data_IF_834538273661
#
_entry.id   IF_834538273661
#
_cell.length_a   1.000
_cell.length_b   1.000
_cell.length_c   1.000
_cell.angle_alpha   90.00
_cell.angle_beta   90.00
_cell.angle_gamma   90.00
#
_symmetry.space_group_name_H-M   'P 1'
#
loop_
_entity.id
_entity.type
_entity.pdbx_description
1 polymer ?
#
# COMPACT_ATOMS: atom_id res chain seq x y z
N UNK A 1 56.02 -18.02 -2.67
CA UNK A 1 54.94 -17.31 -2.49
C UNK A 1 53.60 -18.15 -2.70
N UNK A 2 53.36 -18.63 -0.99
CA UNK A 2 52.95 -18.24 -0.04
C UNK A 2 51.57 -17.68 -0.11
N UNK A 3 50.71 -18.02 0.41
CA UNK A 3 50.31 -18.93 1.63
C UNK A 3 48.84 -19.91 1.47
N UNK A 4 48.82 -21.39 1.60
CA UNK A 4 47.99 -21.89 1.92
C UNK A 4 47.05 -22.31 3.33
N UNK A 5 46.01 -21.68 3.45
CA UNK A 5 44.96 -21.53 4.64
C UNK A 5 44.39 -22.85 5.06
N UNK A 6 44.96 -23.36 5.73
CA UNK A 6 45.10 -24.70 6.57
C UNK A 6 43.06 -25.03 7.16
N UNK A 7 42.02 -25.18 6.63
CA UNK A 7 40.66 -25.45 7.48
C UNK A 7 40.96 -26.70 8.60
N UNK A 8 40.42 -26.44 9.45
CA UNK A 8 40.54 -27.86 10.88
C UNK A 8 39.53 -28.11 10.14
N UNK A 9 39.57 -29.71 9.92
CA UNK A 9 38.31 -30.11 10.27
C UNK A 9 38.17 -30.95 12.25
N UNK A 10 36.10 -31.15 11.73
CA UNK A 10 36.40 -31.38 13.11
C UNK A 10 36.10 -33.42 13.41
N UNK A 11 36.91 -32.84 14.41
CA UNK A 11 37.72 -34.67 14.79
C UNK A 11 37.05 -34.48 16.16
N UNK A 12 36.22 -35.64 16.55
CA UNK A 12 35.48 -36.18 18.11
C UNK A 12 36.57 -37.09 18.70
N UNK A 13 36.83 -36.43 20.00
CA UNK A 13 37.57 -37.33 20.63
C UNK A 13 36.46 -37.93 21.86
N UNK A 14 36.23 -39.52 21.93
CA UNK A 14 35.77 -39.87 23.14
C UNK A 14 36.71 -40.06 24.23
N UNK A 15 36.54 -39.99 25.32
CA UNK A 15 37.16 -40.99 26.59
C UNK A 15 35.92 -40.29 27.69
N UNK A 16 35.95 -41.76 28.47
CA UNK A 16 35.30 -42.05 29.92
C UNK A 16 36.72 -42.64 30.75
N UNK A 17 35.99 -42.19 32.19
CA UNK A 17 36.25 -42.85 33.23
C UNK A 17 36.45 -42.41 34.54
N UNK A 18 35.72 -42.71 35.57
CA UNK A 18 35.83 -42.28 36.82
C UNK A 18 36.84 -43.21 37.72
N UNK A 19 37.36 -43.28 38.50
CA UNK A 19 36.97 -43.12 39.94
C UNK A 19 37.93 -42.42 41.01
N UNK A 20 36.90 -42.11 42.44
CA UNK A 20 38.24 -42.40 43.57
C UNK A 20 37.63 -40.93 44.88
N UNK A 21 37.31 -41.51 45.71
CA UNK A 21 37.27 -39.94 46.69
C UNK A 21 38.26 -39.86 47.66
N UNK A 22 38.26 -38.85 48.52
CA UNK A 22 38.58 -39.01 50.02
C UNK A 22 39.45 -37.35 50.38
N UNK A 23 38.89 -36.93 51.63
CA UNK A 23 39.45 -36.11 52.64
C UNK A 23 40.28 -34.61 52.26
N UNK A 24 40.19 -33.88 53.44
CA UNK A 24 40.37 -32.78 53.62
C UNK A 24 41.19 -31.72 53.93
N UNK A 25 41.81 -30.57 53.08
CA UNK A 25 42.44 -29.77 54.27
C UNK A 25 42.35 -27.96 54.09
N UNK A 26 42.30 -27.79 55.45
CA UNK A 26 41.89 -26.20 55.24
C UNK A 26 43.58 -25.93 55.27
N UNK A 27 43.22 -24.12 54.29
CA UNK A 27 44.37 -23.19 54.33
C UNK A 27 44.48 -22.07 52.96
N UNK A 28 43.68 -21.24 53.59
CA UNK A 28 44.56 -19.55 52.99
C UNK A 28 44.24 -19.41 51.82
N UNK A 29 43.14 -18.40 50.97
CA UNK A 29 43.64 -17.39 50.21
C UNK A 29 42.57 -16.61 49.97
N UNK A 30 43.23 -15.07 50.78
CA UNK A 30 43.13 -13.77 49.89
C UNK A 30 41.75 -13.48 48.76
N UNK A 31 40.88 -12.90 48.96
CA UNK A 31 40.01 -12.56 47.80
C UNK A 31 41.07 -11.43 46.78
N UNK A 32 40.68 -12.26 45.65
CA UNK A 32 40.72 -11.53 44.73
C UNK A 32 40.02 -11.34 43.55
N UNK A 33 39.60 -10.33 43.22
CA UNK A 33 38.57 -10.09 42.26
C UNK A 33 38.66 -10.41 40.81
N UNK A 34 38.27 -11.40 40.29
CA UNK A 34 38.26 -11.52 39.14
C UNK A 34 36.86 -11.73 38.60
N UNK A 35 35.87 -10.69 38.94
CA UNK A 35 34.15 -10.37 38.48
C UNK A 35 34.28 -9.08 37.94
N UNK A 36 34.85 -8.78 37.12
CA UNK A 36 34.41 -7.51 36.28
C UNK A 36 34.36 -7.92 34.70
N UNK A 37 35.17 -8.74 33.87
CA UNK A 37 35.00 -8.30 32.42
C UNK A 37 33.95 -9.44 31.61
N UNK A 38 33.88 -10.45 32.31
CA UNK A 38 32.38 -11.40 32.15
C UNK A 38 31.24 -10.57 32.17
N UNK A 39 31.43 -9.53 33.02
CA UNK A 39 29.75 -9.24 33.19
C UNK A 39 29.77 -7.57 32.36
N UNK A 40 30.52 -7.45 32.03
CA UNK A 40 30.48 -6.01 30.87
C UNK A 40 30.21 -6.33 29.52
N UNK A 41 30.69 -7.90 28.97
CA UNK A 41 30.66 -8.57 27.69
C UNK A 41 28.94 -9.26 28.07
N UNK A 42 28.31 -9.40 28.55
CA UNK A 42 27.08 -10.21 29.10
C UNK A 42 25.82 -9.02 28.86
N UNK A 43 26.53 -7.40 29.43
CA UNK A 43 25.42 -6.58 29.78
C UNK A 43 25.65 -5.55 27.94
N UNK A 44 26.52 -5.65 27.27
CA UNK A 44 26.68 -5.14 26.22
C UNK A 44 26.21 -5.87 25.22
N UNK A 45 25.82 -7.85 25.28
CA UNK A 45 25.08 -8.26 24.51
C UNK A 45 23.47 -8.14 24.30
N UNK A 46 23.15 -7.73 25.73
CA UNK A 46 22.16 -7.60 26.46
C UNK A 46 21.02 -6.53 25.53
N UNK A 47 21.81 -5.10 25.63
CA UNK A 47 21.49 -3.87 24.98
C UNK A 47 21.25 -4.19 23.50
N UNK A 48 22.64 -5.04 22.79
CA UNK A 48 22.32 -5.00 21.24
C UNK A 48 21.30 -5.86 21.24
N UNK A 49 20.80 -6.64 22.12
CA UNK A 49 19.77 -7.86 21.64
C UNK A 49 18.42 -6.88 21.49
N UNK A 50 18.23 -6.19 22.81
CA UNK A 50 17.26 -5.33 23.30
C UNK A 50 17.01 -3.83 21.51
N UNK A 51 17.63 -3.53 21.52
CA UNK A 51 17.97 -3.05 20.00
C UNK A 51 17.93 -3.45 19.12
N UNK A 52 18.07 -5.07 18.41
CA UNK A 52 18.13 -5.65 17.65
C UNK A 52 16.38 -5.51 17.41
N UNK A 53 16.08 -6.32 18.48
CA UNK A 53 14.44 -6.59 18.84
C UNK A 53 13.52 -5.36 18.13
N UNK A 54 13.98 -4.07 18.78
CA UNK A 54 13.27 -3.09 18.26
C UNK A 54 13.49 -3.04 16.95
N UNK A 55 14.23 -3.63 16.45
CA UNK A 55 13.96 -3.75 14.49
C UNK A 55 13.71 -5.07 14.00
N UNK A 56 12.86 -5.99 14.71
CA UNK A 56 12.28 -6.62 14.64
C UNK A 56 12.87 -7.91 14.22
N UNK A 57 14.33 -8.02 14.74
CA UNK A 57 15.01 -9.03 15.01
C UNK A 57 15.72 -9.54 16.09
N UNK A 58 14.63 -10.37 16.70
CA UNK A 58 14.18 -10.82 17.56
C UNK A 58 14.17 -12.42 18.10
N UNK A 59 14.60 -12.98 19.44
CA UNK A 59 14.67 -14.21 19.61
C UNK A 59 15.50 -15.09 18.63
N UNK A 60 15.04 -16.21 17.70
CA UNK A 60 15.34 -17.00 17.06
C UNK A 60 16.54 -16.01 16.04
N UNK A 61 15.66 -15.18 15.29
CA UNK A 61 16.96 -14.18 14.19
C UNK A 61 17.67 -13.72 14.78
N UNK A 62 17.57 -13.29 15.92
CA UNK A 62 19.20 -13.03 16.54
C UNK A 62 19.79 -13.54 17.08
N UNK A 63 19.39 -14.88 17.25
CA UNK A 63 20.30 -15.93 18.01
C UNK A 63 21.08 -16.68 16.91
N UNK A 64 20.40 -16.63 15.27
CA UNK A 64 21.42 -17.31 14.17
C UNK A 64 22.16 -15.99 13.61
N UNK A 65 21.28 -14.84 13.39
CA UNK A 65 22.06 -13.78 12.95
C UNK A 65 23.72 -13.26 13.70
N UNK A 66 23.18 -13.49 14.68
CA UNK A 66 24.61 -13.39 15.41
C UNK A 66 25.85 -14.17 15.99
N UNK A 67 24.67 -15.39 15.69
CA UNK A 67 26.03 -16.64 15.00
C UNK A 67 26.90 -16.61 13.56
N UNK A 68 25.82 -16.35 12.40
CA UNK A 68 26.51 -16.05 11.34
C UNK A 68 27.27 -14.90 11.39
N UNK A 69 27.58 -14.12 12.42
CA UNK A 69 28.14 -12.85 12.46
C UNK A 69 29.58 -13.23 13.11
N UNK A 70 28.87 -14.23 14.05
CA UNK A 70 30.54 -14.45 14.97
C UNK A 70 31.35 -15.55 14.05
N UNK A 71 30.63 -16.49 13.02
CA UNK A 71 31.18 -17.58 12.43
C UNK A 71 31.50 -17.24 11.21
N UNK A 72 31.15 -16.11 10.48
CA UNK A 72 31.39 -15.89 9.50
C UNK A 72 30.67 -16.57 8.12
N UNK A 73 31.62 -17.63 7.10
CA UNK A 73 30.73 -18.53 6.32
C UNK A 73 30.30 -19.60 7.00
N UNK A 74 29.13 -20.36 7.04
CA UNK A 74 28.61 -21.44 7.53
C UNK A 74 27.69 -22.17 7.05
N UNK A 75 27.56 -23.43 7.15
CA UNK A 75 26.19 -23.94 7.14
C UNK A 75 25.28 -23.75 7.64
N UNK A 76 23.70 -23.82 7.49
CA UNK A 76 22.64 -23.96 8.01
C UNK A 76 22.93 -25.00 9.13
N UNK A 77 23.19 -26.19 8.76
CA UNK A 77 23.50 -27.20 10.12
C UNK A 77 24.72 -27.00 11.33
N UNK A 78 25.75 -26.11 10.68
CA UNK A 78 26.58 -25.41 11.59
C UNK A 78 26.07 -24.40 12.41
N UNK A 79 25.10 -23.68 11.70
CA UNK A 79 24.27 -22.86 12.78
C UNK A 79 23.30 -23.52 13.93
N UNK A 80 22.57 -24.40 13.13
CA UNK A 80 21.56 -24.89 14.14
C UNK A 80 22.47 -25.83 15.63
N UNK A 81 23.68 -26.38 15.42
CA UNK A 81 24.50 -26.74 16.16
C UNK A 81 24.97 -26.12 16.88
N UNK A 82 25.50 -24.29 16.86
CA UNK A 82 26.09 -23.51 17.44
C UNK A 82 24.83 -23.10 18.39
N UNK A 83 24.15 -22.65 18.01
CA UNK A 83 22.64 -22.13 18.29
C UNK A 83 21.78 -23.10 19.20
N UNK A 84 22.15 -24.46 18.94
CA UNK A 84 21.55 -25.33 19.61
C UNK A 84 19.71 -25.40 19.23
N UNK A 85 19.26 -24.85 18.43
CA UNK A 85 18.09 -24.81 17.29
C UNK A 85 17.78 -25.84 16.81
N UNK A 86 16.33 -26.36 16.51
CA UNK A 86 16.09 -27.36 15.41
C UNK A 86 16.93 -26.80 14.38
N UNK A 87 16.78 -27.83 13.55
CA UNK A 87 17.49 -27.76 12.15
C UNK A 87 16.12 -27.15 11.37
N UNK A 88 14.67 -27.45 11.09
CA UNK A 88 13.99 -26.73 10.74
C UNK A 88 13.96 -25.09 11.34
N UNK A 89 13.53 -25.01 12.60
CA UNK A 89 13.52 -23.71 12.79
C UNK A 89 14.73 -22.88 12.53
N UNK A 90 16.24 -23.31 12.16
CA UNK A 90 17.16 -22.49 11.72
C UNK A 90 17.26 -22.21 10.28
N UNK A 91 16.56 -23.52 9.70
CA UNK A 91 16.22 -22.90 8.30
C UNK A 91 15.24 -21.52 7.77
N UNK A 92 14.02 -21.87 8.90
CA UNK A 92 12.86 -20.81 8.63
C UNK A 92 13.63 -19.03 8.98
N UNK A 93 14.57 -19.24 9.82
CA UNK A 93 15.00 -17.88 10.72
C UNK A 93 16.49 -17.25 9.49
N UNK A 94 16.84 -18.73 8.67
CA UNK A 94 17.90 -18.10 8.31
C UNK A 94 17.56 -17.57 6.49
N UNK A 95 15.76 -18.55 6.35
CA UNK A 95 15.35 -17.58 5.03
C UNK A 95 14.65 -16.13 4.83
N UNK A 96 13.92 -16.37 6.30
CA UNK A 96 13.53 -14.88 6.98
C UNK A 96 14.60 -14.09 7.10
N UNK A 97 16.00 -14.03 7.52
CA UNK A 97 17.25 -13.92 7.15
C UNK A 97 17.76 -12.68 5.73
N UNK A 98 17.57 -13.91 5.08
CA UNK A 98 17.91 -13.77 3.50
C UNK A 98 16.96 -12.82 3.19
N UNK A 99 15.41 -12.92 3.59
CA UNK A 99 14.50 -12.43 2.32
C UNK A 99 14.85 -11.04 2.92
N UNK A 100 15.23 -10.55 4.31
CA UNK A 100 15.05 -9.18 4.60
C UNK A 100 16.55 -8.65 4.52
N UNK A 101 17.51 -9.18 4.04
CA UNK A 101 18.90 -8.79 3.16
C UNK A 101 19.96 -8.53 4.28
N UNK A 102 19.98 -9.45 5.29
CA UNK A 102 20.50 -9.76 6.76
C UNK A 102 21.92 -10.86 6.62
N UNK A 103 21.34 -11.49 5.85
CA UNK A 103 22.63 -12.58 5.36
C UNK A 103 22.20 -12.98 4.07
N UNK A 104 23.36 -13.68 3.27
CA UNK A 104 22.85 -14.15 1.88
C UNK A 104 23.80 -15.64 2.05
N UNK A 105 23.59 -16.32 0.79
CA UNK A 105 24.04 -17.76 0.81
C UNK A 105 25.69 -17.64 -0.43
N UNK A 106 26.60 -18.03 -0.26
CA UNK A 106 27.18 -18.43 -0.75
C UNK A 106 27.80 -19.43 -1.11
N UNK A 107 28.49 -19.37 -1.96
CA UNK A 107 28.49 -20.84 -3.32
C UNK A 107 27.61 -22.14 -4.12
N UNK A 108 27.84 -22.69 -4.69
CA UNK A 108 27.07 -23.42 -5.58
C UNK A 108 27.07 -25.27 -5.19
N UNK A 109 25.96 -25.57 -5.49
CA UNK A 109 25.46 -27.11 -4.85
C UNK A 109 25.52 -27.53 -3.66
N UNK A 110 26.43 -28.54 -3.53
CA UNK A 110 26.62 -29.18 -2.03
C UNK A 110 27.01 -27.95 -0.56
N UNK A 111 27.50 -27.48 -1.25
CA UNK A 111 28.24 -26.41 0.08
C UNK A 111 27.88 -24.76 -0.34
N UNK A 112 26.55 -24.94 -0.16
CA UNK A 112 25.62 -23.79 0.27
C UNK A 112 26.11 -23.17 1.25
N UNK A 113 26.82 -22.05 1.47
CA UNK A 113 26.82 -21.36 2.88
C UNK A 113 26.34 -20.00 3.12
N UNK A 114 25.64 -19.87 4.77
CA UNK A 114 25.17 -18.54 4.85
C UNK A 114 26.36 -17.90 5.06
N UNK A 115 26.20 -16.68 5.03
CA UNK A 115 27.30 -15.54 5.61
C UNK A 115 26.27 -14.26 5.71
N UNK A 116 26.71 -14.04 6.89
CA UNK A 116 25.98 -12.56 7.65
C UNK A 116 26.68 -10.83 6.53
N UNK A 117 25.58 -10.80 6.13
CA UNK A 117 26.69 -9.06 5.21
C UNK A 117 26.86 -7.76 6.16
N UNK A 118 27.39 -7.31 5.68
CA UNK A 118 28.20 -5.95 6.80
C UNK A 118 27.01 -5.47 7.42
N UNK A 119 27.25 -4.79 8.98
CA UNK A 119 26.06 -4.47 9.65
C UNK A 119 25.51 -3.21 9.20
N UNK A 120 26.46 -2.70 7.93
CA UNK A 120 25.21 -1.48 7.73
C UNK A 120 24.71 -1.48 6.70
N UNK A 121 24.17 -2.67 6.55
CA UNK A 121 22.98 -3.29 5.91
C UNK A 121 21.43 -2.80 6.64
N UNK A 122 21.64 -2.59 8.22
CA UNK A 122 21.30 -2.77 8.82
C UNK A 122 20.22 -0.82 8.25
N UNK A 123 21.17 -0.49 7.78
CA UNK A 123 20.56 1.00 7.30
C UNK A 123 19.91 1.18 6.10
N UNK A 124 19.88 -0.01 5.33
CA UNK A 124 19.08 -0.29 4.42
C UNK A 124 17.69 -0.66 4.62
N UNK A 125 17.88 -1.74 5.48
CA UNK A 125 16.88 -2.78 6.27
C UNK A 125 15.66 -1.36 6.71
N UNK A 126 15.93 -0.73 7.27
CA UNK A 126 15.60 0.56 8.02
C UNK A 126 14.78 1.46 7.11
N UNK A 127 15.36 1.74 5.90
CA UNK A 127 15.32 2.87 4.96
C UNK A 127 13.85 2.25 4.09
N UNK A 128 14.07 0.94 3.97
CA UNK A 128 12.81 0.19 3.20
C UNK A 128 11.65 -0.42 4.13
N UNK A 129 11.67 -0.50 5.04
CA UNK A 129 10.56 -0.46 6.14
C UNK A 129 10.07 0.96 6.05
N UNK A 130 10.55 2.20 6.43
CA UNK A 130 10.49 3.41 6.24
C UNK A 130 9.50 3.91 5.30
N UNK A 131 10.05 3.18 3.84
CA UNK A 131 9.14 3.33 2.58
C UNK A 131 8.16 2.64 2.83
N UNK A 132 7.86 1.50 3.36
CA UNK A 132 6.62 0.95 3.33
C UNK A 132 5.63 1.69 4.05
N UNK A 133 5.97 1.79 5.06
CA UNK A 133 5.08 2.64 5.84
C UNK A 133 4.97 3.57 5.31
N UNK A 134 5.60 4.64 4.71
CA UNK A 134 5.32 6.02 4.14
C UNK A 134 3.90 5.34 3.35
N UNK A 135 3.91 4.45 1.88
CA UNK A 135 3.57 4.09 0.69
C UNK A 135 1.91 3.47 1.35
N UNK A 136 1.71 3.01 2.68
CA UNK A 136 0.59 2.32 3.45
C UNK A 136 -0.39 3.31 4.37
N UNK A 137 0.70 4.71 4.87
CA UNK A 137 0.18 5.29 5.42
C UNK A 137 -1.27 6.37 4.89
N UNK A 138 -0.92 6.92 3.33
CA UNK A 138 -2.64 7.30 2.95
C UNK A 138 -3.63 6.34 3.02
N UNK A 139 -3.37 5.02 2.73
CA UNK A 139 -4.62 3.84 3.07
C UNK A 139 -5.20 3.96 4.55
N UNK A 140 -4.06 3.84 5.74
CA UNK A 140 -4.58 3.67 6.87
C UNK A 140 -5.05 5.06 7.38
N UNK A 141 -4.49 6.30 7.17
CA UNK A 141 -5.49 7.79 7.04
C UNK A 141 -6.70 7.88 6.57
N UNK A 142 -7.32 7.36 5.38
CA UNK A 142 -8.44 6.91 4.74
C UNK A 142 -9.47 6.13 5.79
N UNK A 143 -9.23 4.97 6.32
CA UNK A 143 -9.71 4.36 7.29
C UNK A 143 -10.24 5.05 8.45
N UNK A 144 -8.49 5.49 8.80
CA UNK A 144 -9.24 6.64 10.02
C UNK A 144 -9.78 7.50 10.31
N UNK A 145 -9.74 8.46 8.99
CA UNK A 145 -11.02 9.47 8.63
C UNK A 145 -12.99 8.43 8.68
N UNK A 146 -12.61 8.06 7.95
CA UNK A 146 -14.09 7.56 7.98
C UNK A 146 -14.64 6.84 9.03
N UNK A 147 -13.80 6.06 10.04
CA UNK A 147 -14.30 5.86 11.25
C UNK A 147 -14.71 7.38 12.36
N UNK A 148 -13.99 8.28 11.94
CA UNK A 148 -14.06 10.00 12.72
C UNK A 148 -15.48 10.89 12.30
N UNK A 149 -16.07 10.49 10.92
CA UNK A 149 -17.22 10.97 10.67
C UNK A 149 -16.23 12.50 9.69
N UNK A 150 -14.85 12.59 9.85
CA UNK A 150 -14.59 13.47 9.16
C UNK A 150 -14.51 13.31 7.46
N UNK A 151 -14.99 14.90 6.85
CA UNK A 151 -15.13 14.48 5.30
C UNK A 151 -13.52 14.19 4.76
N UNK A 152 -13.52 12.76 3.65
CA UNK A 152 -12.46 12.73 3.23
C UNK A 152 -12.11 13.39 1.88
N UNK A 153 -11.33 14.18 1.45
CA UNK A 153 -11.05 15.28 0.32
C UNK A 153 -9.73 14.88 -0.34
N UNK A 154 -9.70 14.04 -1.42
CA UNK A 154 -8.89 13.64 -2.21
C UNK A 154 -8.89 14.14 -3.63
N UNK A 155 -7.44 14.98 -3.65
CA UNK A 155 -7.36 16.40 -4.89
C UNK A 155 -6.27 15.13 -5.83
N UNK A 156 -6.80 15.05 -6.96
CA UNK A 156 -6.17 14.52 -8.19
C UNK A 156 -5.43 15.56 -9.31
N UNK A 157 -4.58 15.50 -9.63
CA UNK A 157 -3.73 16.81 -10.48
C UNK A 157 -4.18 15.73 -12.21
N UNK A 158 -4.01 16.63 -13.08
CA UNK A 158 -3.92 16.12 -14.66
C UNK A 158 -5.28 15.29 -15.22
N UNK A 159 -5.15 15.01 -16.15
CA UNK A 159 -5.98 14.30 -17.02
C UNK A 159 -6.36 13.20 -16.30
N UNK A 160 -5.55 12.09 -15.46
CA UNK A 160 -5.90 11.15 -14.80
C UNK A 160 -6.22 11.31 -13.62
N UNK A 161 -6.21 12.35 -13.37
CA UNK A 161 -7.27 12.90 -12.08
C UNK A 161 -8.76 13.03 -12.21
N UNK A 162 -9.16 13.92 -13.63
CA UNK A 162 -10.19 13.82 -14.00
C UNK A 162 -10.87 12.40 -14.20
N UNK A 163 -9.79 11.73 -14.83
CA UNK A 163 -10.46 10.13 -15.00
C UNK A 163 -10.93 9.38 -13.58
N UNK A 164 -9.76 9.48 -12.71
CA UNK A 164 -10.31 9.62 -11.50
C UNK A 164 -11.57 9.32 -10.52
N UNK A 165 -11.54 10.97 -10.87
CA UNK A 165 -13.08 11.45 -10.13
C UNK A 165 -13.92 11.30 -11.57
N UNK A 166 -14.11 10.73 -12.61
CA UNK A 166 -15.20 10.36 -13.04
C UNK A 166 -15.54 9.21 -12.39
N UNK A 167 -14.58 8.25 -12.63
CA UNK A 167 -14.72 6.63 -12.30
C UNK A 167 -15.19 5.52 -11.01
N UNK A 168 -14.51 6.98 -10.16
CA UNK A 168 -15.02 6.76 -8.83
C UNK A 168 -16.47 6.89 -8.79
N UNK A 169 -17.30 7.60 -9.60
CA UNK A 169 -18.60 7.81 -9.64
C UNK A 169 -19.78 6.62 -9.36
N UNK A 170 -18.87 5.73 -9.79
CA UNK A 170 -19.27 4.31 -10.51
C UNK A 170 -18.94 3.42 -8.81
N UNK A 171 -18.22 3.35 -8.09
CA UNK A 171 -17.45 2.69 -7.17
C UNK A 171 -18.88 2.40 -6.16
N UNK A 172 -19.74 3.21 -6.22
CA UNK A 172 -21.12 2.74 -5.36
C UNK A 172 -22.18 1.97 -5.95
N UNK A 173 -23.13 1.55 -4.79
CA UNK A 173 -24.16 0.75 -5.21
C UNK A 173 -25.09 1.24 -5.64
N UNK A 174 -24.74 2.46 -5.81
CA UNK A 174 -26.60 3.98 -5.77
C UNK A 174 -26.99 3.57 -6.94
N UNK A 175 -28.07 3.13 -6.64
CA UNK A 175 -28.97 3.09 -8.22
C UNK A 175 -29.20 4.41 -8.86
N UNK A 176 -28.70 5.54 -8.35
CA UNK A 176 -29.10 6.87 -9.55
C UNK A 176 -28.17 7.72 -8.92
N UNK A 177 -27.20 8.46 -10.00
CA UNK A 177 -26.34 8.86 -10.60
C UNK A 177 -27.02 10.59 -10.19
N UNK A 178 -26.57 11.51 -9.80
CA UNK A 178 -27.15 13.09 -10.32
C UNK A 178 -25.41 13.46 -10.93
N UNK A 179 -25.90 14.22 -11.98
CA UNK A 179 -24.96 15.11 -12.78
C UNK A 179 -24.94 16.39 -13.01
N UNK A 180 -23.81 17.36 -13.28
CA UNK A 180 -24.22 18.59 -13.89
C UNK A 180 -22.83 18.35 -14.92
N UNK A 181 -23.31 18.42 -16.21
CA UNK A 181 -22.20 18.24 -17.27
C UNK A 181 -21.90 19.85 -17.55
N UNK A 182 -21.02 20.30 -17.96
CA UNK A 182 -20.08 21.39 -18.32
C UNK A 182 -19.72 20.25 -19.97
N UNK A 183 -20.72 19.98 -20.95
CA UNK A 183 -20.10 19.58 -22.39
C UNK A 183 -19.24 20.21 -23.20
N UNK A 184 -19.02 21.26 -22.79
CA UNK A 184 -17.49 21.99 -23.44
C UNK A 184 -16.23 21.09 -22.75
N UNK A 185 -16.43 21.25 -21.31
CA UNK A 185 -15.04 20.46 -20.85
C UNK A 185 -15.11 19.20 -21.06
N UNK A 186 -16.08 18.41 -20.83
CA UNK A 186 -15.99 16.48 -21.29
C UNK A 186 -15.60 16.55 -22.25
N UNK A 187 -16.05 17.18 -23.59
CA UNK A 187 -15.67 16.82 -24.76
C UNK A 187 -14.38 17.21 -25.46
N UNK A 188 -13.65 17.99 -24.39
CA UNK A 188 -11.83 18.40 -24.17
C UNK A 188 -11.25 17.29 -23.87
N UNK A 189 -11.82 17.11 -22.41
CA UNK A 189 -11.23 16.26 -21.49
C UNK A 189 -12.14 15.65 -20.41
N UNK A 190 -12.24 14.49 -20.36
CA UNK A 190 -11.23 13.50 -20.86
C UNK A 190 -11.69 12.78 -22.39
N UNK A 191 -12.20 13.55 -23.25
CA UNK A 191 -12.43 12.85 -24.51
C UNK A 191 -13.77 12.10 -24.72
N UNK A 192 -13.98 11.74 -25.85
CA UNK A 192 -15.08 11.60 -25.95
C UNK A 192 -15.32 9.73 -25.82
N UNK A 193 -14.44 8.77 -26.11
CA UNK A 193 -13.80 7.60 -26.44
C UNK A 193 -13.99 7.14 -24.93
N UNK A 194 -13.52 7.90 -23.59
CA UNK A 194 -13.19 7.40 -22.27
C UNK A 194 -14.68 7.57 -22.01
N UNK A 195 -15.79 8.62 -22.03
CA UNK A 195 -17.34 9.06 -21.66
C UNK A 195 -17.76 7.89 -22.41
N UNK A 196 -17.39 7.17 -23.50
CA UNK A 196 -18.03 6.29 -23.78
C UNK A 196 -18.16 5.20 -23.35
N UNK A 197 -16.86 4.65 -22.81
CA UNK A 197 -16.56 3.37 -21.78
C UNK A 197 -16.83 3.44 -20.28
N UNK A 198 -17.20 4.85 -20.11
CA UNK A 198 -17.92 5.62 -18.85
C UNK A 198 -19.34 4.90 -18.69
N UNK A 199 -20.32 5.03 -19.73
CA UNK A 199 -21.31 5.23 -19.86
C UNK A 199 -21.88 3.76 -20.59
N UNK A 200 -20.35 2.47 -21.11
CA UNK A 200 -21.37 1.00 -21.26
C UNK A 200 -20.98 1.23 -19.56
N UNK A 201 -19.62 1.01 -19.07
CA UNK A 201 -19.63 0.07 -17.64
C UNK A 201 -20.95 1.19 -16.55
N UNK A 202 -21.27 1.99 -16.64
CA UNK A 202 -22.48 2.46 -15.88
C UNK A 202 -23.60 1.92 -16.23
N UNK A 203 -23.91 1.98 -17.51
CA UNK A 203 -25.26 0.98 -17.68
C UNK A 203 -25.17 -0.49 -17.73
N UNK A 204 -24.02 -1.24 -17.74
CA UNK A 204 -23.81 -2.68 -17.31
C UNK A 204 -24.18 -2.75 -15.48
N UNK A 205 -23.45 -1.65 -15.24
CA UNK A 205 -23.95 -1.48 -13.55
C UNK A 205 -25.45 -1.28 -12.80
N UNK A 206 -26.20 -1.12 -14.56
CA UNK A 206 -27.88 -0.12 -14.58
C UNK A 206 -27.93 1.19 -13.44
N UNK A 207 -26.70 1.57 -13.18
CA UNK A 207 -26.99 2.76 -12.72
C UNK A 207 -27.99 4.10 -13.18
N UNK A 208 -29.20 4.32 -12.98
CA UNK A 208 -29.54 5.56 -13.49
C UNK A 208 -29.27 7.06 -13.30
N UNK A 209 -28.86 7.77 -14.51
CA UNK A 209 -28.42 8.79 -14.60
C UNK A 209 -29.08 10.49 -14.59
N UNK A 210 -29.30 11.55 -13.85
CA UNK A 210 -30.36 12.58 -14.11
C UNK A 210 -28.60 13.72 -14.34
N UNK A 211 -28.79 14.26 -15.79
CA UNK A 211 -28.12 15.10 -16.17
C UNK A 211 -28.59 16.49 -16.48
N UNK A 212 -27.97 17.11 -15.88
CA UNK A 212 -28.44 19.10 -16.00
C UNK A 212 -27.21 19.36 -16.70
N UNK A 213 -27.79 20.13 -17.80
CA UNK A 213 -27.20 20.58 -18.86
C UNK A 213 -27.21 22.30 -19.02
N UNK A 214 -26.09 23.42 -19.67
CA UNK A 214 -26.55 24.98 -19.84
C UNK A 214 -26.19 24.64 -21.31
N UNK A 215 -27.61 25.07 -22.23
CA UNK A 215 -27.91 25.32 -23.47
C UNK A 215 -26.38 26.13 -24.23
N UNK A 216 -26.03 26.99 -23.33
CA UNK A 216 -24.69 28.04 -23.71
C UNK A 216 -23.65 26.85 -24.09
N UNK A 217 -23.67 25.88 -23.01
CA UNK A 217 -22.63 25.26 -23.43
C UNK A 217 -22.55 24.12 -23.92
N UNK A 218 -23.64 23.28 -24.37
CA UNK A 218 -24.12 21.98 -25.09
C UNK A 218 -23.60 22.46 -26.54
N UNK A 219 -22.64 22.29 -27.09
CA UNK A 219 -22.41 22.28 -28.38
C UNK A 219 -22.60 21.61 -29.74
N UNK A 220 -22.98 20.31 -29.00
CA UNK A 220 -23.10 19.17 -30.08
C UNK A 220 -24.74 18.50 -28.97
N UNK A 221 -25.21 17.97 -30.18
CA UNK A 221 -26.73 16.95 -29.74
C UNK A 221 -26.35 15.74 -29.61
N UNK A 222 -25.32 15.56 -28.72
CA UNK A 222 -25.22 14.13 -28.53
C UNK A 222 -25.24 13.66 -26.99
N UNK A 223 -25.49 12.33 -26.78
CA UNK A 223 -25.68 11.99 -25.44
C UNK A 223 -27.49 12.40 -24.84
N UNK A 224 -28.18 12.37 -25.57
CA UNK A 224 -29.37 12.57 -25.15
C UNK A 224 -30.05 11.93 -24.13
N UNK A 225 -31.63 12.57 -23.53
CA UNK A 225 -32.50 11.72 -22.74
C UNK A 225 -32.57 10.31 -23.43
N UNK A 226 -32.49 9.06 -23.18
CA UNK A 226 -32.56 7.41 -23.58
C UNK A 226 -33.01 6.48 -22.37
N UNK A 227 -34.05 5.80 -22.51
CA UNK A 227 -33.77 4.73 -21.63
C UNK A 227 -33.25 3.70 -21.88
N UNK A 228 -32.57 3.19 -22.73
CA UNK A 228 -31.25 2.69 -22.67
C UNK A 228 -30.08 2.88 -22.45
N UNK A 229 -30.02 4.08 -21.97
CA UNK A 229 -28.86 4.76 -21.46
C UNK A 229 -29.54 4.82 -19.95
N UNK A 230 -30.07 4.68 -19.40
CA UNK A 230 -30.93 4.83 -18.30
C UNK A 230 -30.58 6.52 -17.77
N UNK A 231 -31.12 7.19 -18.51
CA UNK A 231 -30.74 8.65 -18.57
C UNK A 231 -31.41 9.45 -18.91
N UNK A 232 -31.81 10.55 -17.73
CA UNK A 232 -32.63 11.81 -17.50
C UNK A 232 -32.22 13.03 -18.05
N UNK A 233 -31.94 13.36 -19.25
CA UNK A 233 -31.14 14.93 -19.60
C UNK A 233 -32.67 16.25 -19.26
N UNK A 234 -32.15 17.13 -18.28
CA UNK A 234 -32.64 18.79 -18.69
C UNK A 234 -31.82 19.93 -18.76
N UNK A 235 -32.10 20.62 -19.61
CA UNK A 235 -31.44 21.74 -19.31
C UNK A 235 -31.92 22.77 -18.71
N UNK A 236 -30.57 23.68 -18.09
CA UNK A 236 -30.96 24.84 -17.20
C UNK A 236 -31.39 26.20 -17.54
N UNK A 237 -31.95 26.97 -17.03
CA UNK A 237 -33.01 27.85 -17.47
C UNK A 237 -31.56 29.21 -18.39
N UNK A 238 -31.67 29.85 -18.85
CA UNK A 238 -30.71 30.76 -19.59
C UNK A 238 -29.92 31.53 -18.74
N UNK A 239 -30.44 31.95 -17.93
CA UNK A 239 -29.40 32.76 -16.40
C UNK A 239 -28.80 31.94 -15.74
N UNK A 240 -28.50 30.48 -16.03
CA UNK A 240 -27.83 29.76 -15.40
C UNK A 240 -26.75 28.58 -16.21
N UNK A 241 -25.58 29.07 -16.11
CA UNK A 241 -24.40 28.41 -16.93
C UNK A 241 -23.66 27.69 -15.75
N UNK A 242 -23.80 26.50 -16.28
CA UNK A 242 -22.68 25.02 -15.20
C UNK A 242 -21.03 25.17 -15.90
N UNK A 243 -20.25 25.67 -14.87
CA UNK A 243 -18.73 26.01 -14.72
C UNK A 243 -18.19 24.43 -14.95
N UNK A 244 -18.79 23.79 -13.66
CA UNK A 244 -17.79 22.57 -13.63
C UNK A 244 -18.65 21.03 -13.95
N UNK A 245 -17.97 20.16 -14.00
CA UNK A 245 -18.65 19.08 -13.68
C UNK A 245 -18.91 18.13 -12.27
N UNK A 246 -19.85 18.15 -12.29
CA UNK A 246 -20.32 17.54 -10.68
C UNK A 246 -21.07 16.62 -10.72
N UNK A 247 -20.28 15.38 -9.95
CA UNK A 247 -21.24 14.26 -10.24
C UNK A 247 -21.30 13.75 -8.53
N UNK A 248 -22.89 13.37 -7.85
CA UNK A 248 -22.96 12.92 -6.98
C UNK A 248 -23.59 11.70 -6.88
N UNK A 249 -22.86 10.84 -5.74
CA UNK A 249 -23.63 9.76 -5.52
C UNK A 249 -23.16 8.88 -4.28
N UNK A 250 -24.20 7.81 -3.41
CA UNK A 250 -24.02 7.83 -2.14
C UNK A 250 -23.75 8.98 -1.30
N UNK A 251 -22.81 9.00 -0.03
CA UNK A 251 -22.15 9.75 0.56
C UNK A 251 -21.23 11.12 0.14
N UNK A 252 -20.76 10.73 -1.41
CA UNK A 252 -19.35 11.56 -2.08
C UNK A 252 -19.97 12.63 -3.30
N UNK A 253 -19.15 13.21 -3.39
CA UNK A 253 -19.30 14.63 -4.61
C UNK A 253 -17.73 14.45 -5.40
N UNK A 254 -17.95 14.00 -6.97
CA UNK A 254 -16.78 14.17 -7.69
C UNK A 254 -16.94 15.63 -8.20
N UNK A 255 -15.50 16.05 -8.10
CA UNK A 255 -15.86 17.39 -9.18
C UNK A 255 -14.66 16.87 -10.35
N UNK A 256 -14.71 17.94 -11.37
CA UNK A 256 -14.14 17.90 -12.61
C UNK A 256 -13.92 19.52 -13.12
N UNK A 257 -12.36 19.73 -12.79
CA UNK A 257 -12.22 21.01 -13.14
C UNK A 257 -12.17 21.56 -14.71
N UNK A 258 -12.51 22.71 -14.94
CA UNK A 258 -12.05 22.89 -16.56
C UNK A 258 -10.61 22.75 -16.86
N UNK A 259 -10.50 22.45 -18.50
CA UNK A 259 -8.97 22.23 -18.69
C UNK A 259 -8.11 23.67 -18.51
N UNK A 260 -8.29 24.25 -17.89
CA UNK A 260 -7.52 25.40 -17.09
C UNK A 260 -6.78 25.31 -16.46
N UNK A 261 -7.76 24.39 -15.31
CA UNK A 261 -7.01 24.07 -13.83
C UNK A 261 -6.97 22.53 -13.37
N UNK A 262 -7.25 21.89 -14.52
CA UNK A 262 -7.48 20.70 -14.97
C UNK A 262 -6.82 19.50 -13.45
N UNK A 263 -7.80 19.33 -13.05
CA UNK A 263 -7.92 18.46 -12.28
C UNK A 263 -9.04 17.89 -11.64
N UNK A 264 -9.33 16.59 -10.66
CA UNK A 264 -10.36 15.71 -10.18
C UNK A 264 -10.36 15.92 -8.78
N UNK A 265 -11.42 16.27 -8.13
CA UNK A 265 -11.76 16.29 -6.63
C UNK A 265 -12.84 16.04 -5.84
N UNK A 266 -12.67 14.51 -4.99
CA UNK A 266 -13.39 13.88 -4.47
C UNK A 266 -13.52 13.95 -3.04
N UNK A 267 -15.20 14.35 -3.01
CA UNK A 267 -15.59 14.75 -1.29
C UNK A 267 -16.40 13.96 -0.97
N UNK A 268 -15.73 13.01 0.29
CA UNK A 268 -16.44 12.00 0.82
C UNK A 268 -17.10 12.25 1.90
N UNK A 269 -18.38 12.89 2.43
CA UNK A 269 -19.08 13.46 3.12
C UNK A 269 -20.95 13.65 3.09
N UNK A 270 -21.25 12.84 3.99
CA UNK A 270 -22.70 12.80 3.90
C UNK A 270 -23.43 14.11 4.22
N UNK A 271 -23.19 15.30 4.85
CA UNK A 271 -23.66 16.57 5.10
C UNK A 271 -22.98 17.55 3.87
N UNK A 272 -21.68 16.92 3.07
CA UNK A 272 -21.95 18.18 1.71
C UNK A 272 -22.50 17.29 0.52
N UNK A 273 -22.66 15.94 0.77
CA UNK A 273 -23.49 15.32 -0.44
C UNK A 273 -24.97 15.49 -0.38
N UNK A 274 -25.58 15.97 0.59
CA UNK A 274 -26.84 15.94 1.30
C UNK A 274 -27.20 17.41 0.81
N UNK A 275 -26.39 18.42 1.16
CA UNK A 275 -25.92 19.88 0.63
C UNK A 275 -26.10 19.93 -1.07
N UNK A 276 -24.99 19.35 -1.31
CA UNK A 276 -25.24 19.28 -2.97
C UNK A 276 -26.19 18.74 -3.84
N UNK A 277 -26.87 17.69 -3.05
CA UNK A 277 -28.32 17.00 -3.72
C UNK A 277 -29.15 17.79 -3.49
N UNK A 278 -29.33 18.59 -2.46
CA UNK A 278 -30.20 19.62 -2.31
C UNK A 278 -30.24 20.66 -3.78
N UNK A 279 -29.13 21.23 -3.97
CA UNK A 279 -28.87 22.28 -4.45
C UNK A 279 -28.99 21.66 -5.88
N UNK A 280 -28.50 20.24 -6.27
CA UNK A 280 -29.15 19.69 -7.70
C UNK A 280 -30.46 19.71 -7.74
N UNK A 281 -31.11 18.78 -7.03
CA UNK A 281 -33.06 19.54 -6.59
C UNK A 281 -33.31 20.57 -8.19
N UNK A 282 -32.92 21.76 -6.95
CA UNK A 282 -33.10 22.94 -7.15
C UNK A 282 -33.43 23.36 -8.23
N UNK A 283 -31.90 23.38 -9.09
CA UNK A 283 -31.84 23.41 -10.06
C UNK A 283 -32.76 22.23 -11.25
N UNK A 284 -32.99 21.32 -10.66
CA UNK A 284 -33.41 20.09 -11.35
C UNK A 284 -35.07 20.63 -11.61
N UNK A 285 -35.82 20.92 -10.75
CA UNK A 285 -37.10 21.31 -10.68
C UNK A 285 -37.28 22.76 -11.62
N UNK A 286 -36.19 23.80 -11.47
CA UNK A 286 -36.28 25.12 -12.85
C UNK A 286 -35.98 24.22 -13.79
N UNK A 287 -35.53 23.00 -14.57
CA UNK A 287 -35.19 22.91 -15.83
C UNK A 287 -35.68 22.18 -16.57
N UNK A 288 -35.89 22.69 -17.85
CA UNK A 288 -36.53 21.91 -18.70
C UNK A 288 -35.42 20.84 -19.05
N UNK A 289 -37.03 19.72 -19.80
CA UNK A 289 -36.83 18.15 -19.99
C UNK A 289 -35.85 18.83 -21.90
N UNK A 290 -34.81 18.02 -22.06
CA UNK A 290 -34.29 17.46 -22.91
C UNK A 290 -35.60 17.18 -23.89
N UNK A 291 -35.42 17.55 -24.94
CA UNK A 291 -36.60 16.56 -25.99
C UNK A 291 -36.28 15.67 -26.39
N UNK A 292 -36.81 14.21 -26.51
CA UNK A 292 -36.97 13.62 -27.02
C UNK A 292 -35.45 12.75 -28.06
N UNK A 293 -34.75 11.98 -27.81
CA UNK A 293 -33.53 11.70 -29.14
C UNK A 293 -34.27 11.97 -30.29
N UNK A 294 -34.66 12.65 -31.43
CA UNK A 294 -34.95 12.38 -32.83
C UNK A 294 -34.39 11.18 -33.68
N UNK A 295 -35.39 10.05 -33.67
CA UNK A 295 -35.46 8.69 -34.33
C UNK A 295 -34.05 9.44 -35.89
N UNK A 296 -32.66 9.13 -35.46
CA UNK A 296 -31.73 9.74 -36.91
C UNK A 296 -32.18 8.81 -37.50
N UNK A 297 -32.01 8.69 -39.11
CA UNK A 297 -32.17 8.03 -39.48
C UNK A 297 -31.31 6.76 -39.95
N UNK A 298 -31.54 5.55 -39.54
CA UNK A 298 -30.38 4.84 -39.25
C UNK A 298 -29.04 4.92 -40.84
N UNK A 299 -27.78 4.92 -40.49
CA UNK A 299 -26.84 5.34 -41.58
C UNK A 299 -26.46 3.99 -42.42
N UNK A 300 -27.80 3.04 -42.11
CA UNK A 300 -27.75 1.72 -43.05
C UNK A 300 -28.95 1.30 -43.41
N UNK A 301 -28.92 1.81 -44.61
CA UNK A 301 -29.75 0.96 -46.18
C UNK A 301 -28.89 1.53 -47.30
N UNK A 302 -29.39 0.35 -47.89
CA UNK A 302 -28.85 -0.16 -48.71
C UNK A 302 -28.02 1.00 -49.95
#
# INVERSE_FOLDING_TARGET
MGHALYFPTCRVAKYGRRPGAAGPFRGVARQRRHHRASDLIGSKSLDLQEKLSRLGISGNLFTVYLSAINMGAATVACLAQRTGLARTTTYDAVARLEEEGLVEFQGSGRKRMVVARDPSVLMEYVAARRQMVTDMLPQLRSMYNHVKGKPQIRFYEGLEGMRTALWDSLRDDSLTLRATFSMYEIEGMPGLDEIERYRQARVERKIFMRVIRSRSRDTRAIWPSSAEDMREVRFTPPALTLAMTTLIYGNTVALMSSKRENYGLIIESEEYAAHQGMLFEAVWMASEPAPPAASQPSADAP
#
